data_IF_315271549785
#
_entry.id   IF_315271549785
#
_cell.length_a   1.000
_cell.length_b   1.000
_cell.length_c   1.000
_cell.angle_alpha   90.00
_cell.angle_beta   90.00
_cell.angle_gamma   90.00
#
_symmetry.space_group_name_H-M   'P 1'
#
loop_
_entity.id
_entity.type
_entity.pdbx_description
1 polymer ?
#
# COMPACT_ATOMS: atom_id res chain seq x y z
N UNK A 1 -27.40 -18.53 -21.19
CA UNK A 1 -27.29 -18.39 -19.85
C UNK A 1 -26.01 -18.83 -19.05
N UNK A 2 -25.35 -19.34 -19.26
CA UNK A 2 -24.21 -20.37 -18.41
C UNK A 2 -22.84 -18.68 -18.99
N UNK A 3 -22.93 -17.95 -20.11
CA UNK A 3 -21.67 -17.28 -20.01
C UNK A 3 -21.95 -15.87 -19.25
N UNK A 4 -23.09 -15.55 -18.96
CA UNK A 4 -23.21 -14.41 -17.95
C UNK A 4 -23.09 -14.60 -16.75
N UNK A 5 -23.33 -16.00 -16.09
CA UNK A 5 -23.22 -16.11 -14.91
C UNK A 5 -21.62 -16.30 -14.63
N UNK A 6 -20.80 -16.92 -15.59
CA UNK A 6 -19.50 -16.95 -15.94
C UNK A 6 -18.63 -15.77 -15.33
N UNK A 7 -19.02 -14.73 -16.77
CA UNK A 7 -17.98 -13.53 -16.52
C UNK A 7 -18.59 -12.34 -14.94
N UNK A 8 -20.06 -12.67 -14.32
CA UNK A 8 -20.19 -12.05 -13.02
C UNK A 8 -19.80 -12.74 -12.43
N UNK A 9 -19.40 -13.79 -12.55
CA UNK A 9 -18.28 -14.49 -11.38
C UNK A 9 -16.78 -14.15 -11.47
N UNK A 10 -16.20 -13.77 -12.48
CA UNK A 10 -15.11 -13.22 -12.75
C UNK A 10 -14.57 -12.09 -12.41
N UNK A 11 -16.03 -11.46 -12.59
CA UNK A 11 -15.71 -9.48 -12.23
C UNK A 11 -15.49 -9.58 -10.77
N UNK A 12 -16.25 -10.69 -9.91
CA UNK A 12 -16.25 -10.90 -8.95
C UNK A 12 -15.32 -10.83 -8.07
N UNK A 13 -14.76 -12.38 -8.48
CA UNK A 13 -13.24 -12.68 -7.94
C UNK A 13 -11.99 -11.67 -8.20
N UNK A 14 -11.97 -10.95 -9.73
CA UNK A 14 -10.87 -9.92 -9.75
C UNK A 14 -11.35 -8.87 -8.91
N UNK A 15 -12.28 -8.44 -8.39
CA UNK A 15 -12.82 -7.26 -7.59
C UNK A 15 -11.57 -7.85 -5.81
N UNK A 16 -12.16 -9.40 -5.45
CA UNK A 16 -11.73 -9.78 -4.64
C UNK A 16 -10.32 -9.73 -4.51
N UNK A 17 -9.56 -10.12 -5.79
CA UNK A 17 -8.26 -10.07 -5.75
C UNK A 17 -7.74 -9.12 -6.22
N UNK A 18 -8.03 -7.78 -6.16
CA UNK A 18 -7.78 -6.58 -6.37
C UNK A 18 -7.62 -6.18 -4.48
N UNK A 19 -8.51 -6.34 -4.06
CA UNK A 19 -8.81 -5.77 -2.88
C UNK A 19 -7.08 -6.29 -1.81
N UNK A 20 -7.77 -8.05 -2.23
CA UNK A 20 -6.58 -8.78 -1.63
C UNK A 20 -5.09 -8.17 -1.80
N UNK A 21 -4.80 -8.12 -2.85
CA UNK A 21 -3.62 -7.33 -2.99
C UNK A 21 -3.13 -5.89 -2.37
N UNK A 22 -4.28 -5.06 -2.45
CA UNK A 22 -4.09 -3.78 -1.62
C UNK A 22 -3.96 -4.00 -0.60
N UNK A 23 -4.17 -5.00 0.02
CA UNK A 23 -4.49 -5.34 1.84
C UNK A 23 -3.36 -5.74 2.14
N UNK A 24 -2.18 -6.73 0.93
CA UNK A 24 -0.81 -7.04 1.05
C UNK A 24 0.01 -6.16 0.87
N UNK A 25 -0.12 -5.47 -0.36
CA UNK A 25 1.17 -4.08 -0.22
C UNK A 25 0.94 -3.04 1.24
N UNK A 26 -0.47 -2.96 1.59
CA UNK A 26 -0.67 -2.17 2.54
C UNK A 26 0.01 -2.59 4.38
N UNK A 27 -0.08 -4.05 4.07
CA UNK A 27 0.17 -4.88 5.15
C UNK A 27 2.15 -4.84 5.19
N UNK A 28 3.02 -5.23 4.10
CA UNK A 28 4.11 -5.12 3.53
C UNK A 28 5.14 -3.55 3.99
N UNK A 29 4.08 -2.11 3.53
CA UNK A 29 4.68 -1.10 3.89
C UNK A 29 4.32 -1.58 5.66
N UNK A 30 3.39 -1.59 5.81
CA UNK A 30 3.40 -1.46 7.56
C UNK A 30 3.90 -2.27 8.67
N UNK A 31 4.31 -3.59 7.78
CA UNK A 31 5.53 -4.44 8.59
C UNK A 31 6.99 -3.82 8.12
N UNK A 32 7.57 -3.14 7.34
CA UNK A 32 8.59 -2.18 7.10
C UNK A 32 8.85 -1.05 8.17
N UNK A 33 7.18 -0.07 8.32
CA UNK A 33 7.89 1.25 8.88
C UNK A 33 7.90 0.53 10.78
N UNK A 34 7.07 -0.51 10.51
CA UNK A 34 7.36 -1.13 12.59
C UNK A 34 8.80 -0.71 12.71
N UNK A 35 9.47 -1.14 12.02
CA UNK A 35 11.06 -1.02 12.54
C UNK A 35 11.97 0.45 12.70
N UNK A 36 10.93 1.51 12.62
CA UNK A 36 11.51 3.23 12.74
C UNK A 36 10.19 2.92 13.84
N UNK A 37 9.63 2.39 15.02
CA UNK A 37 8.93 2.78 16.10
C UNK A 37 7.83 3.68 15.73
N UNK A 38 7.11 3.26 14.36
CA UNK A 38 5.77 4.03 13.51
C UNK A 38 5.04 2.88 13.52
N UNK A 39 3.35 3.42 13.34
CA UNK A 39 2.19 2.24 12.66
C UNK A 39 1.74 3.13 11.39
N UNK A 40 1.39 2.13 10.31
CA UNK A 40 0.55 2.86 9.39
C UNK A 40 -0.16 4.19 9.70
N UNK A 41 -1.06 3.67 10.22
CA UNK A 41 -1.82 5.42 10.70
C UNK A 41 -1.20 6.57 11.03
N UNK A 42 -0.46 6.31 11.80
CA UNK A 42 0.35 7.54 12.31
C UNK A 42 1.46 7.80 11.02
N UNK A 43 1.85 7.05 10.52
CA UNK A 43 2.62 7.40 9.21
C UNK A 43 2.01 7.68 7.85
N UNK A 44 0.83 7.29 7.70
CA UNK A 44 -0.28 7.67 6.46
C UNK A 44 -0.44 9.26 7.00
N UNK A 45 -1.14 9.21 8.63
CA UNK A 45 -1.30 10.63 9.33
C UNK A 45 -0.01 11.84 8.87
N UNK A 46 0.72 11.23 9.12
CA UNK A 46 2.15 12.48 8.26
C UNK A 46 2.28 12.82 7.43
N UNK A 47 2.02 11.84 6.09
CA UNK A 47 2.48 11.40 4.98
C UNK A 47 0.84 12.77 4.16
N UNK A 48 0.16 12.83 5.28
CA UNK A 48 -1.03 13.39 4.52
C UNK A 48 -1.12 14.91 4.74
N UNK A 49 -0.66 15.25 6.28
CA UNK A 49 -0.41 16.29 6.73
C UNK A 49 1.13 17.25 6.35
N UNK A 50 2.11 16.73 5.90
CA UNK A 50 3.10 16.41 4.92
C UNK A 50 2.92 17.20 3.55
N UNK A 51 3.25 17.88 3.00
CA UNK A 51 3.28 18.37 1.49
C UNK A 51 3.43 17.25 0.91
N UNK A 52 3.66 15.90 0.75
CA UNK A 52 4.25 14.84 0.52
C UNK A 52 2.96 13.65 0.04
N UNK A 53 2.92 14.36 -1.40
CA UNK A 53 1.62 13.45 -2.06
C UNK A 53 1.61 12.35 -2.36
N UNK A 54 2.36 11.19 -1.90
CA UNK A 54 2.56 10.24 -2.82
C UNK A 54 1.69 8.32 -2.68
N UNK A 55 1.36 8.23 -3.60
CA UNK A 55 0.38 6.99 -3.60
C UNK A 55 1.37 5.95 -3.51
N UNK A 56 0.20 5.21 -2.48
CA UNK A 56 0.78 4.01 -1.40
C UNK A 56 1.17 2.87 -2.79
N UNK A 57 0.90 2.92 -4.05
CA UNK A 57 1.38 1.44 -5.16
C UNK A 57 3.21 2.45 -5.04
N UNK A 58 3.15 3.70 -5.44
CA UNK A 58 4.14 4.09 -5.40
C UNK A 58 5.33 3.98 -4.29
N UNK A 59 4.89 3.85 -3.10
CA UNK A 59 5.33 3.83 -1.96
C UNK A 59 5.36 2.29 -1.63
N UNK A 60 4.67 1.72 -2.24
CA UNK A 60 4.61 -0.08 -1.88
C UNK A 60 6.24 -0.17 -2.92
N UNK A 61 6.39 0.19 -4.27
CA UNK A 61 7.43 -0.13 -5.12
C UNK A 61 8.94 0.47 -4.47
N UNK A 62 8.27 1.58 -4.06
CA UNK A 62 9.94 2.37 -3.32
C UNK A 62 10.50 1.12 -2.25
N UNK A 63 9.49 0.87 -1.34
CA UNK A 63 9.98 0.08 -0.38
C UNK A 63 10.33 -1.73 -0.56
N UNK A 64 10.25 -1.56 -2.03
CA UNK A 64 10.83 -2.87 -2.42
C UNK A 64 11.97 -3.04 -3.44
N UNK A 65 12.09 -1.27 -3.90
CA UNK A 65 12.96 -1.34 -5.24
C UNK A 65 13.68 -0.56 -4.05
N UNK A 66 14.17 0.24 -3.21
CA UNK A 66 14.93 1.58 -3.26
C UNK A 66 14.70 1.76 -1.19
N UNK A 67 15.58 1.04 -0.63
CA UNK A 67 15.89 0.97 0.81
C UNK A 67 16.27 2.39 1.41
N UNK A 68 16.99 3.17 0.39
CA UNK A 68 17.44 4.16 1.34
C UNK A 68 16.36 5.18 0.91
N UNK A 69 15.35 5.53 -0.50
CA UNK A 69 14.60 6.40 -0.67
C UNK A 69 13.31 5.95 0.63
N UNK A 70 13.22 4.81 0.79
CA UNK A 70 12.09 4.89 2.22
C UNK A 70 12.07 5.05 3.06
N UNK A 71 13.87 5.01 3.26
CA UNK A 71 13.96 5.89 4.86
C UNK A 71 14.38 7.04 4.89
N UNK A 72 14.58 7.90 3.48
CA UNK A 72 14.68 8.73 3.98
C UNK A 72 13.12 9.81 3.91
N UNK A 73 12.02 9.17 3.80
CA UNK A 73 10.44 9.60 3.75
C UNK A 73 10.55 9.51 5.26
N UNK A 74 11.17 8.17 5.58
CA UNK A 74 10.21 7.65 7.07
C UNK A 74 11.42 9.07 8.04
N UNK A 75 12.01 9.29 7.67
CA UNK A 75 12.94 10.16 8.14
C UNK A 75 12.41 11.82 8.35
N UNK A 76 12.13 12.27 7.28
CA UNK A 76 11.66 13.46 6.65
C UNK A 76 10.23 13.39 7.77
N UNK A 77 9.47 12.54 8.08
CA UNK A 77 7.81 12.35 8.39
C UNK A 77 8.11 12.46 10.30
N UNK A 78 9.24 12.02 10.73
CA UNK A 78 9.39 12.03 12.04
C UNK A 78 10.39 13.49 12.56
#
# INVERSE_FOLDING_TARGET
MNIIRKNNRSLKYSHMHNKEQRKLKISQISNYIRNFNTNYSTFSYLMNHSNICLNRKVLYDINLSEYYSMNSVIYILK
#
